data_IF_629332405805
#
_entry.id   IF_629332405805
#
_cell.length_a   1.000
_cell.length_b   1.000
_cell.length_c   1.000
_cell.angle_alpha   90.00
_cell.angle_beta   90.00
_cell.angle_gamma   90.00
#
_symmetry.space_group_name_H-M   'P 1'
#
loop_
_entity.id
_entity.type
_entity.pdbx_description
1 polymer ?
#
# COMPACT_ATOMS: atom_id res chain seq x y z
N UNK A 1 2.13 20.83 -14.66
CA UNK A 1 1.02 20.25 -14.08
C UNK A 1 0.72 21.44 -12.93
N UNK A 2 -0.57 21.24 -12.65
CA UNK A 2 -0.90 22.33 -11.20
C UNK A 2 -0.88 21.50 -10.37
N UNK A 3 -0.88 22.37 -9.32
CA UNK A 3 -0.26 21.28 -7.67
C UNK A 3 -1.57 20.47 -7.55
N UNK A 4 -2.91 20.57 -8.09
CA UNK A 4 -3.84 19.57 -7.44
C UNK A 4 -3.57 18.67 -8.76
N UNK A 5 -3.23 18.47 -9.66
CA UNK A 5 -2.76 17.56 -10.65
C UNK A 5 -1.72 16.70 -9.79
N UNK A 6 -0.70 17.22 -9.58
CA UNK A 6 0.69 16.96 -9.04
C UNK A 6 -0.04 16.03 -7.72
N UNK A 7 -1.05 16.60 -6.89
CA UNK A 7 -1.15 15.76 -6.17
C UNK A 7 -1.96 14.63 -6.24
N UNK A 8 -2.99 14.42 -6.99
CA UNK A 8 -4.05 13.31 -7.42
C UNK A 8 -3.00 12.30 -7.87
N UNK A 9 -1.77 12.72 -8.94
CA UNK A 9 -1.00 11.84 -9.25
C UNK A 9 -0.13 11.21 -8.52
N UNK A 10 0.56 11.66 -7.25
CA UNK A 10 1.52 11.32 -6.39
C UNK A 10 0.51 10.35 -5.14
N UNK A 11 -0.78 10.99 -5.06
CA UNK A 11 -1.27 10.53 -4.17
C UNK A 11 -2.59 9.16 -4.54
N UNK A 12 -2.15 9.51 -5.66
CA UNK A 12 -2.76 7.78 -6.47
C UNK A 12 -1.39 7.00 -6.64
N UNK A 13 -0.05 7.28 -6.92
CA UNK A 13 0.78 6.46 -7.09
C UNK A 13 1.43 5.68 -6.19
N UNK A 14 1.08 6.18 -4.82
CA UNK A 14 1.36 6.12 -3.15
C UNK A 14 0.60 4.59 -3.19
N UNK A 15 -0.51 4.46 -3.62
CA UNK A 15 -1.38 2.88 -3.50
C UNK A 15 -1.18 2.57 -4.44
N UNK A 16 -1.31 2.90 -5.69
CA UNK A 16 -1.30 2.14 -7.40
C UNK A 16 -0.04 1.80 -7.92
N UNK A 17 1.14 2.12 -7.03
CA UNK A 17 2.01 1.04 -7.43
C UNK A 17 1.80 -0.02 -6.20
N UNK A 18 1.08 -0.35 -5.58
CA UNK A 18 1.46 -1.77 -4.38
C UNK A 18 0.41 -2.87 -5.48
N UNK A 19 -0.26 -2.38 -6.26
CA UNK A 19 -1.23 -3.25 -7.24
C UNK A 19 0.19 -3.55 -8.75
N UNK A 20 1.27 -2.94 -8.81
CA UNK A 20 1.75 -3.81 -9.35
C UNK A 20 2.78 -4.56 -9.48
N UNK A 21 2.87 -5.90 -10.54
CA UNK A 21 3.56 -6.87 -9.55
C UNK A 21 4.85 -7.21 -8.82
N UNK A 22 4.54 -8.00 -7.94
CA UNK A 22 5.71 -8.56 -7.04
C UNK A 22 7.40 -8.52 -7.18
N UNK A 23 7.71 -7.99 -8.47
CA UNK A 23 9.12 -8.33 -8.77
C UNK A 23 10.22 -7.15 -8.15
N UNK A 24 9.64 -6.09 -7.78
CA UNK A 24 10.77 -4.64 -7.62
C UNK A 24 9.88 -4.13 -6.03
N UNK A 25 10.04 -4.70 -5.37
CA UNK A 25 9.45 -3.70 -3.70
C UNK A 25 8.58 -2.84 -4.24
N UNK A 26 7.21 -2.96 -4.58
CA UNK A 26 5.92 -1.60 -4.78
C UNK A 26 6.05 -0.64 -3.44
N UNK A 27 6.76 -1.16 -2.36
CA UNK A 27 6.55 -0.19 -1.35
C UNK A 27 8.09 0.54 -1.31
N UNK A 28 8.68 0.66 -2.49
CA UNK A 28 9.92 1.62 -3.06
C UNK A 28 9.17 3.28 -3.28
N UNK A 29 8.23 2.66 -3.93
CA UNK A 29 7.00 4.05 -4.82
C UNK A 29 7.13 4.38 -3.57
N UNK A 30 5.75 4.76 -2.43
CA UNK A 30 5.52 5.30 -1.75
C UNK A 30 6.85 6.17 -0.45
N UNK A 31 7.52 5.02 -0.80
CA UNK A 31 8.74 5.30 0.23
C UNK A 31 9.73 6.74 -0.46
N UNK A 32 9.54 6.47 -1.65
CA UNK A 32 10.38 7.28 -2.28
C UNK A 32 9.25 9.14 -2.53
N UNK A 33 8.28 8.33 -2.62
CA UNK A 33 7.18 9.61 -2.82
C UNK A 33 7.35 10.25 -1.31
N UNK A 34 7.16 9.83 0.29
CA UNK A 34 7.48 10.12 1.27
C UNK A 34 8.54 11.23 1.44
N UNK A 35 9.95 11.13 0.99
CA UNK A 35 11.13 11.70 1.15
C UNK A 35 11.17 12.96 0.39
N UNK A 36 10.27 12.86 -1.41
CA UNK A 36 10.46 13.83 -2.27
C UNK A 36 9.33 14.56 -1.87
N UNK A 37 8.16 14.62 -1.21
CA UNK A 37 7.14 15.27 -1.31
C UNK A 37 6.70 16.55 0.13
N UNK A 38 6.94 18.06 0.03
CA UNK A 38 6.77 18.90 1.28
C UNK A 38 4.78 18.37 1.58
N UNK A 39 4.13 18.15 0.06
CA UNK A 39 2.45 18.10 0.24
C UNK A 39 1.98 16.86 1.23
N UNK A 40 1.42 17.74 2.85
CA UNK A 40 0.88 16.90 3.90
C UNK A 40 -0.01 15.65 3.17
N UNK A 41 -1.19 16.32 2.00
CA UNK A 41 -1.87 14.95 1.83
C UNK A 41 -1.21 14.15 1.12
N UNK A 42 -0.30 14.36 0.29
CA UNK A 42 0.42 13.32 -0.56
C UNK A 42 0.93 12.52 0.43
N UNK A 43 1.93 12.69 1.35
CA UNK A 43 3.00 12.56 2.38
C UNK A 43 1.89 11.51 3.60
N UNK A 44 0.41 11.75 3.47
CA UNK A 44 -0.24 11.28 4.37
C UNK A 44 -0.89 9.81 3.65
N UNK A 45 -0.58 10.09 2.39
CA UNK A 45 -1.13 8.79 1.89
C UNK A 45 -0.16 7.55 1.59
N UNK A 46 1.41 8.38 1.18
CA UNK A 46 2.63 7.98 1.29
C UNK A 46 2.58 6.93 2.37
N UNK A 47 2.34 7.44 4.02
CA UNK A 47 3.14 6.89 5.09
C UNK A 47 1.34 5.71 4.72
N UNK A 48 0.49 5.41 4.59
CA UNK A 48 -0.34 4.71 4.55
C UNK A 48 0.05 3.86 3.65
N UNK A 49 0.41 3.88 2.37
CA UNK A 49 0.81 3.09 1.62
C UNK A 49 1.79 2.11 2.05
N UNK A 50 2.54 2.47 3.26
CA UNK A 50 3.98 1.56 3.49
C UNK A 50 3.22 0.36 4.41
N UNK A 51 1.83 0.51 4.64
CA UNK A 51 1.38 -0.89 5.09
C UNK A 51 1.73 -2.24 4.46
N UNK A 52 2.06 -1.67 2.83
CA UNK A 52 2.37 -3.18 2.25
C UNK A 52 3.64 -3.87 2.76
N UNK A 53 4.31 -3.21 3.86
CA UNK A 53 5.30 -3.66 4.63
C UNK A 53 4.91 -4.93 5.48
N UNK A 54 3.73 -4.49 6.27
CA UNK A 54 2.84 -5.59 7.21
C UNK A 54 2.27 -6.76 6.60
N UNK A 55 1.93 -6.45 5.28
CA UNK A 55 1.42 -7.50 3.89
C UNK A 55 2.28 -8.57 3.56
N UNK A 56 3.96 -7.79 3.31
CA UNK A 56 4.92 -8.66 3.10
C UNK A 56 5.15 -9.20 4.32
N UNK A 57 5.58 -8.83 5.70
CA UNK A 57 5.73 -9.70 6.70
C UNK A 57 4.80 -10.67 6.79
N UNK A 58 3.50 -10.59 6.89
CA UNK A 58 2.63 -11.63 7.07
C UNK A 58 2.91 -12.94 5.68
N UNK A 59 3.55 -12.41 4.73
CA UNK A 59 3.45 -13.23 3.53
C UNK A 59 4.30 -14.23 3.75
N UNK A 60 5.45 -13.52 4.18
CA UNK A 60 6.71 -14.35 4.52
C UNK A 60 6.71 -15.25 5.52
N UNK A 61 5.80 -14.94 6.59
CA UNK A 61 5.22 -15.72 7.79
C UNK A 61 4.64 -16.82 7.57
N UNK A 62 3.29 -16.43 6.91
CA UNK A 62 2.61 -17.86 6.40
C UNK A 62 3.08 -18.34 5.07
N UNK A 63 4.23 -18.40 4.17
CA UNK A 63 5.44 -19.18 3.39
C UNK A 63 6.21 -19.99 3.86
N UNK A 64 6.77 -19.77 5.34
CA UNK A 64 7.08 -19.96 6.28
C UNK A 64 5.94 -21.39 7.10
N UNK A 65 4.94 -20.62 6.76
CA UNK A 65 3.67 -21.80 7.70
C UNK A 65 3.15 -23.35 6.43
N UNK A 66 3.74 -23.04 5.36
CA UNK A 66 3.35 -23.83 4.45
C UNK A 66 4.28 -25.02 4.74
N UNK A 67 5.30 -24.94 5.40
CA UNK A 67 5.86 -26.36 5.90
C UNK A 67 5.23 -27.10 6.64
N UNK A 68 4.35 -26.05 7.66
CA UNK A 68 3.66 -26.84 8.76
C UNK A 68 2.07 -27.21 8.33
N UNK A 69 1.97 -27.92 7.53
CA UNK A 69 0.82 -28.87 7.46
C UNK A 69 0.34 -28.00 6.13
N UNK A 70 0.99 -27.72 5.20
CA UNK A 70 0.14 -26.44 4.47
C UNK A 70 -0.66 -25.41 4.49
N UNK A 71 -0.75 -24.77 5.49
CA UNK A 71 -2.21 -24.24 5.99
C UNK A 71 -1.47 -22.79 5.62
N UNK A 72 -0.29 -22.40 5.53
CA UNK A 72 -0.03 -21.42 5.12
C UNK A 72 -0.51 -21.16 3.57
N UNK A 73 -0.82 -22.12 2.97
CA UNK A 73 -1.38 -21.49 1.62
C UNK A 73 -2.81 -20.89 1.88
N UNK A 74 -3.36 -21.43 2.60
CA UNK A 74 -4.76 -20.90 2.98
C UNK A 74 -4.90 -18.90 3.40
N UNK A 75 -3.63 -18.82 3.93
CA UNK A 75 -3.45 -17.38 4.91
C UNK A 75 -2.93 -16.80 3.94
N UNK A 76 -1.87 -17.22 2.91
CA UNK A 76 -1.39 -16.53 1.54
C UNK A 76 -2.48 -16.51 0.20
N UNK A 77 -3.58 -17.17 0.39
CA UNK A 77 -4.86 -16.83 -0.44
C UNK A 77 -5.60 -14.97 -0.19
N UNK A 78 -5.54 -16.01 1.27
CA UNK A 78 -6.12 -14.36 1.07
C UNK A 78 -5.58 -13.47 1.52
N UNK A 79 -4.36 -13.00 1.62
CA UNK A 79 -3.45 -12.06 2.32
C UNK A 79 -3.26 -11.42 0.52
N UNK A 80 -2.89 -12.49 -0.58
CA UNK A 80 -3.09 -11.82 -1.96
C UNK A 80 -4.54 -11.25 -2.23
N UNK A 81 -5.39 -11.67 -2.01
CA UNK A 81 -6.95 -10.84 -2.00
C UNK A 81 -6.80 -9.97 -1.40
N UNK A 82 -6.48 -9.56 -0.24
CA UNK A 82 -6.33 -7.93 0.59
C UNK A 82 -5.29 -7.25 -0.04
N UNK A 83 -4.13 -7.57 -0.56
CA UNK A 83 -3.05 -6.99 -0.98
C UNK A 83 -3.09 -6.26 -2.42
N UNK A 84 -4.32 -6.63 -2.65
CA UNK A 84 -4.73 -6.80 -4.07
C UNK A 84 -5.82 -5.35 -4.00
N UNK A 85 -7.02 -5.88 -3.29
CA UNK A 85 -7.95 -4.96 -3.16
C UNK A 85 -7.79 -3.73 -2.28
N UNK A 86 -7.37 -3.81 -1.08
CA UNK A 86 -7.51 -2.72 -0.33
C UNK A 86 -6.31 -1.35 -0.95
N UNK A 87 -5.38 -1.56 -2.11
CA UNK A 87 -4.66 -0.73 -2.45
C UNK A 87 -5.62 -0.46 -3.93
N UNK A 88 -6.23 -1.14 -3.98
CA UNK A 88 -7.05 -0.39 -5.26
C UNK A 88 -8.10 0.29 -5.25
N UNK A 89 -8.63 0.34 -4.02
CA UNK A 89 -9.52 1.37 -3.28
C UNK A 89 -8.98 2.66 -2.91
N UNK A 90 -7.92 2.16 -2.01
CA UNK A 90 -7.19 3.14 -2.06
C UNK A 90 -6.49 4.27 -2.64
N UNK A 91 -6.32 3.75 -4.06
CA UNK A 91 -5.87 4.53 -5.26
C UNK A 91 -6.91 4.96 -5.88
N UNK A 92 -7.93 4.38 -5.84
CA UNK A 92 -9.50 5.20 -6.38
C UNK A 92 -9.69 6.47 -5.53
N UNK A 93 -9.50 6.07 -4.00
CA UNK A 93 -9.84 6.73 -3.07
C UNK A 93 -9.00 8.29 -3.66
N UNK A 94 -7.72 7.72 -3.11
CA UNK A 94 -6.82 9.27 -3.16
C UNK A 94 -7.18 9.99 -4.49
N UNK A 95 -7.29 9.54 -5.91
CA UNK A 95 -7.52 10.45 -6.89
C UNK A 95 -8.66 10.96 -7.12
N UNK A 96 -9.88 10.35 -6.68
CA UNK A 96 -10.96 11.53 -6.24
C UNK A 96 -10.82 12.04 -5.21
N UNK A 97 -10.03 12.15 -3.72
CA UNK A 97 -10.38 12.80 -2.69
C UNK A 97 -8.84 13.68 -2.41
N UNK A 98 -8.92 14.35 -3.28
CA UNK A 98 -7.26 15.58 -3.01
C UNK A 98 -7.78 16.07 -1.66
N UNK A 99 -8.53 16.29 -0.85
CA UNK A 99 -8.16 16.90 0.52
C UNK A 99 -8.51 16.50 1.61
N UNK A 100 -8.23 15.25 1.45
CA UNK A 100 -8.53 13.99 2.49
C UNK A 100 -7.69 12.71 1.91
N UNK A 101 -6.30 12.46 2.69
CA UNK A 101 -5.74 11.71 2.83
C UNK A 101 -6.74 9.46 2.95
N UNK A 102 -6.37 9.02 2.23
CA UNK A 102 -7.10 7.77 2.43
C UNK A 102 -6.23 7.13 3.81
N UNK A 103 -6.86 6.40 4.81
CA UNK A 103 -6.34 5.96 5.52
C UNK A 103 -6.92 4.21 5.23
N UNK A 104 -6.57 2.96 5.61
CA UNK A 104 -6.74 1.94 5.97
C UNK A 104 -7.25 1.40 6.79
N UNK A 105 -8.38 0.64 6.84
CA UNK A 105 -8.98 -0.16 8.28
C UNK A 105 -8.55 -0.87 8.99
N UNK A 106 -7.34 -1.55 8.53
CA UNK A 106 -6.56 -2.89 9.24
C UNK A 106 -5.47 -2.38 9.35
N UNK A 107 -4.82 -0.88 9.52
CA UNK A 107 -3.41 -1.13 10.23
C UNK A 107 -3.37 -0.97 11.67
N UNK A 108 -2.54 -1.56 12.41
CA UNK A 108 -2.00 -1.80 13.44
C UNK A 108 -0.82 -0.88 13.72
N UNK A 109 -1.16 0.35 14.32
CA UNK A 109 -0.03 1.40 14.35
C UNK A 109 0.97 1.28 15.26
N UNK A 110 1.86 0.18 14.53
CA UNK A 110 3.06 -0.33 15.71
C UNK A 110 4.09 0.85 15.59
N UNK A 111 4.00 2.10 14.60
CA UNK A 111 5.30 2.99 14.61
C UNK A 111 4.12 4.05 13.85
#
# INVERSE_FOLDING_TARGET
MNDTDKRKLLSGLSHGSLILNIVVFPVLVPIIILLVTDDAIVRSNAKEAIFAINVIICAVISSLLILVEGLGIFLLYLLAIISFIMPLIATIYAVKNIHKPYHYPLIWHFL
#
